data_IF_724690359564
#
_entry.id   IF_724690359564
#
_cell.length_a   1.000
_cell.length_b   1.000
_cell.length_c   1.000
_cell.angle_alpha   90.00
_cell.angle_beta   90.00
_cell.angle_gamma   90.00
#
_symmetry.space_group_name_H-M   'P 1'
#
loop_
_entity.id
_entity.type
_entity.pdbx_description
1 polymer ?
#
# COMPACT_ATOMS: atom_id res chain seq x y z
N UNK A 1 -10.58 -3.82 -7.50
CA UNK A 1 -10.82 -4.04 -6.41
C UNK A 1 -11.36 -1.98 -6.07
N UNK A 2 -10.29 -1.39 -7.13
CA UNK A 2 -10.52 0.20 -7.16
C UNK A 2 -12.44 0.66 -6.97
N UNK A 3 -13.48 0.14 -7.64
CA UNK A 3 -14.53 0.45 -7.06
C UNK A 3 -15.07 -0.07 -5.72
N UNK A 4 -14.79 -1.08 -5.26
CA UNK A 4 -15.50 -1.45 -3.68
C UNK A 4 -14.67 -0.38 -2.93
N UNK A 5 -13.32 -0.11 -2.96
CA UNK A 5 -13.06 0.59 -2.22
C UNK A 5 -13.17 1.91 -2.17
N UNK A 6 -13.52 2.62 -3.34
CA UNK A 6 -14.08 3.91 -3.40
C UNK A 6 -15.68 3.48 -2.54
N UNK A 7 -16.58 2.74 -3.09
CA UNK A 7 -17.65 2.04 -2.23
C UNK A 7 -17.59 2.36 -0.92
N UNK A 8 -16.78 2.10 0.01
CA UNK A 8 -16.79 1.72 1.42
C UNK A 8 -15.93 2.77 2.25
N UNK A 9 -14.71 3.57 1.28
CA UNK A 9 -14.57 5.34 1.66
C UNK A 9 -16.04 5.72 1.42
N UNK A 10 -16.90 5.71 0.67
CA UNK A 10 -17.91 6.78 0.92
C UNK A 10 -19.26 6.28 1.54
N UNK A 11 -19.41 5.12 1.84
CA UNK A 11 -20.76 4.99 2.80
C UNK A 11 -20.23 4.71 4.07
N UNK A 12 -18.94 4.76 4.39
CA UNK A 12 -17.94 4.81 5.86
C UNK A 12 -17.91 2.83 6.22
N UNK A 13 -18.73 2.32 5.19
CA UNK A 13 -18.94 1.24 5.84
C UNK A 13 -17.58 0.12 4.96
N UNK A 14 -17.37 -0.86 5.95
CA UNK A 14 -16.41 -1.91 4.58
C UNK A 14 -15.31 -2.38 5.73
N UNK A 15 -13.70 -3.10 5.34
CA UNK A 15 -12.80 -3.79 6.18
C UNK A 15 -12.58 -2.34 6.74
N UNK A 16 -11.57 -2.80 7.96
CA UNK A 16 -10.84 -1.65 8.77
C UNK A 16 -9.44 -1.97 7.73
N UNK A 17 -9.08 -2.86 7.17
CA UNK A 17 -7.69 -2.72 6.81
C UNK A 17 -7.83 -3.44 5.09
N UNK A 18 -7.63 -2.61 4.03
CA UNK A 18 -7.21 -2.55 2.76
C UNK A 18 -5.90 -3.48 2.11
N UNK A 19 -6.08 -4.53 1.57
CA UNK A 19 -4.89 -4.89 0.91
C UNK A 19 -4.50 -3.96 -0.12
N UNK A 20 -4.32 -2.96 -0.39
CA UNK A 20 -4.42 -1.54 -1.94
C UNK A 20 -2.73 -2.44 -2.75
N UNK A 21 -3.37 -2.08 -4.03
CA UNK A 21 -1.82 -2.63 -4.73
C UNK A 21 -1.07 -1.14 -5.75
N UNK A 22 -0.05 -1.31 -6.12
CA UNK A 22 0.36 0.15 -6.39
C UNK A 22 0.17 0.94 -5.78
N UNK A 23 0.45 2.26 -6.03
CA UNK A 23 0.71 3.87 -5.64
C UNK A 23 -0.63 3.96 -5.49
N UNK A 24 -2.25 3.10 -5.14
CA UNK A 24 -3.79 3.47 -4.90
C UNK A 24 -3.57 4.73 -3.81
N UNK A 25 -2.64 4.42 -2.40
CA UNK A 25 -2.26 5.20 -1.32
C UNK A 25 -2.73 6.68 -1.80
N UNK A 26 -2.11 7.45 -2.44
CA UNK A 26 -2.04 8.64 -3.46
C UNK A 26 -3.71 8.46 -4.14
N UNK A 27 -4.31 7.79 -4.59
CA UNK A 27 -5.34 7.85 -5.43
C UNK A 27 -6.35 8.09 -3.88
N UNK A 28 -6.17 7.37 -2.96
CA UNK A 28 -7.26 7.97 -1.93
C UNK A 28 -7.17 8.13 -0.43
N UNK A 29 -6.25 8.93 -0.57
CA UNK A 29 -5.30 9.48 0.40
C UNK A 29 -6.41 10.41 1.73
N UNK A 30 -7.37 11.02 0.67
CA UNK A 30 -8.36 11.40 2.09
C UNK A 30 -9.50 10.53 2.36
N UNK A 31 -9.68 9.74 2.05
CA UNK A 31 -10.64 8.03 2.90
C UNK A 31 -9.27 7.51 3.58
N UNK A 32 -8.37 7.50 3.84
CA UNK A 32 -7.61 6.87 4.47
C UNK A 32 -6.83 7.07 5.72
N UNK A 33 -6.50 6.22 7.08
CA UNK A 33 -5.61 6.87 8.09
C UNK A 33 -4.34 7.24 7.88
N UNK A 34 -3.46 8.08 8.12
CA UNK A 34 -2.14 8.16 8.45
C UNK A 34 -1.87 7.09 9.68
N UNK A 35 -0.34 6.15 9.18
CA UNK A 35 0.34 5.70 9.85
C UNK A 35 1.78 5.95 10.04
N UNK A 36 2.06 7.04 10.39
CA UNK A 36 3.54 7.29 10.14
C UNK A 36 3.63 6.60 11.56
N UNK A 37 3.77 6.49 12.68
CA UNK A 37 4.22 6.17 13.97
C UNK A 37 3.78 4.24 13.52
N UNK A 38 3.55 3.53 12.99
CA UNK A 38 3.65 2.66 12.77
C UNK A 38 4.97 1.81 12.07
N UNK A 39 4.61 2.86 10.59
CA UNK A 39 5.59 3.08 9.36
C UNK A 39 6.72 3.39 10.16
N UNK A 40 7.30 3.98 11.25
CA UNK A 40 8.45 4.33 11.27
C UNK A 40 9.12 3.60 12.47
N UNK A 41 8.07 2.73 13.34
CA UNK A 41 8.40 1.79 14.44
C UNK A 41 8.89 0.72 13.13
N UNK A 42 8.20 0.36 12.47
CA UNK A 42 8.46 -0.83 11.74
C UNK A 42 10.30 -0.97 10.63
N UNK A 43 10.05 0.28 10.15
CA UNK A 43 11.55 0.95 9.63
C UNK A 43 12.73 0.93 10.41
N UNK A 44 12.56 1.10 11.79
CA UNK A 44 13.69 1.47 12.65
C UNK A 44 13.47 -0.29 13.33
N UNK A 45 12.66 -1.05 13.33
CA UNK A 45 13.18 -2.49 13.61
C UNK A 45 13.38 -3.66 12.87
N UNK A 46 13.42 -3.07 11.29
CA UNK A 46 13.55 -3.97 10.45
C UNK A 46 14.58 -3.31 9.52
N UNK A 47 15.24 -2.38 10.00
CA UNK A 47 16.05 -1.43 9.31
C UNK A 47 15.65 -1.33 7.88
N UNK A 48 14.26 -0.08 7.70
CA UNK A 48 14.09 0.44 7.04
C UNK A 48 13.35 0.11 5.78
N UNK A 49 12.36 0.70 5.09
CA UNK A 49 12.07 0.26 3.39
C UNK A 49 12.77 0.47 2.21
N UNK A 50 12.63 -0.42 1.22
CA UNK A 50 12.86 -0.15 0.33
C UNK A 50 12.83 1.06 -0.25
N UNK A 51 13.21 1.71 -0.83
CA UNK A 51 12.89 3.60 -1.21
C UNK A 51 11.78 3.64 -2.62
N UNK A 52 11.85 2.55 -3.29
CA UNK A 52 10.42 1.88 -3.94
C UNK A 52 9.15 2.50 -3.41
N UNK A 53 9.42 0.85 -2.29
CA UNK A 53 8.36 0.60 -1.66
C UNK A 53 7.98 1.87 -0.78
N UNK A 54 8.70 2.85 0.28
CA UNK A 54 8.18 3.85 0.82
C UNK A 54 7.64 4.84 0.28
N UNK A 55 7.88 5.30 -1.33
CA UNK A 55 7.58 5.85 -2.24
C UNK A 55 6.08 5.60 -2.81
N UNK A 56 5.83 4.75 -2.88
CA UNK A 56 4.74 4.23 -3.63
C UNK A 56 3.45 4.54 -2.40
N UNK A 57 3.72 4.06 -0.78
CA UNK A 57 3.20 4.52 0.16
C UNK A 57 2.88 6.30 1.31
N UNK A 58 4.37 6.82 0.46
CA UNK A 58 4.06 8.11 1.45
C UNK A 58 3.46 9.19 0.08
N UNK A 59 2.98 10.18 0.44
CA UNK A 59 1.33 10.78 0.23
C UNK A 59 1.76 12.52 1.27
N UNK A 60 2.51 13.62 0.50
CA UNK A 60 2.94 14.35 0.27
C UNK A 60 4.15 14.61 2.24
N UNK A 61 5.07 13.77 2.02
CA UNK A 61 5.81 13.03 3.31
C UNK A 61 4.85 11.95 4.28
N UNK A 62 3.73 11.85 4.13
CA UNK A 62 2.97 11.18 5.07
C UNK A 62 2.68 9.69 5.11
N UNK A 63 3.16 8.83 5.53
CA UNK A 63 2.92 7.19 5.52
C UNK A 63 1.31 7.15 5.60
N UNK A 64 0.47 7.09 4.02
CA UNK A 64 -1.09 7.05 4.01
C UNK A 64 -1.23 5.26 4.17
N UNK A 65 -0.17 4.25 3.92
CA UNK A 65 -0.06 3.14 3.93
C UNK A 65 1.10 2.53 4.57
N UNK A 66 0.89 0.99 4.61
CA UNK A 66 2.45 0.17 5.59
C UNK A 66 2.99 -0.64 4.04
N UNK A 67 4.28 -0.12 3.56
CA UNK A 67 4.74 -1.30 2.71
C UNK A 67 4.51 -2.68 3.16
N UNK A 68 3.79 -3.92 2.20
CA UNK A 68 3.92 -4.99 2.05
C UNK A 68 4.39 -5.93 1.40
N UNK A 69 4.34 -5.65 0.46
CA UNK A 69 4.94 -6.68 -0.84
C UNK A 69 5.42 -6.40 -1.90
N UNK A 70 6.28 -6.75 -2.92
CA UNK A 70 6.95 -6.25 -4.09
C UNK A 70 6.55 -7.47 -4.98
N UNK A 71 5.70 -7.01 -6.01
CA UNK A 71 5.20 -8.38 -7.03
C UNK A 71 5.87 -7.87 -8.28
N UNK A 72 6.99 -8.89 -8.50
CA UNK A 72 7.95 -8.31 -10.05
C UNK A 72 7.11 -8.81 -10.93
N UNK A 73 6.86 -7.85 -12.41
CA UNK A 73 6.54 -8.56 -13.39
C UNK A 73 7.16 -9.58 -13.96
N UNK A 74 6.65 -11.34 -14.08
CA UNK A 74 8.20 -12.19 -14.14
C UNK A 74 7.69 -13.28 -15.42
N UNK A 75 8.44 -12.96 -16.39
CA UNK A 75 7.69 -14.07 -17.96
C UNK A 75 7.99 -15.26 -16.93
N UNK A 76 6.94 -16.40 -17.36
CA UNK A 76 6.50 -17.78 -17.02
C UNK A 76 6.30 -18.67 -18.17
N UNK A 77 6.81 -19.41 -17.93
CA UNK A 77 6.85 -20.17 -19.75
C UNK A 77 7.01 -21.52 -18.94
N UNK A 78 6.38 -22.50 -19.68
CA UNK A 78 6.49 -23.73 -19.38
C UNK A 78 7.71 -24.52 -19.92
N UNK A 79 8.76 -25.29 -19.12
CA UNK A 79 9.83 -25.87 -20.01
C UNK A 79 9.93 -27.25 -20.76
N UNK A 80 8.95 -27.84 -20.91
CA UNK A 80 8.87 -29.19 -20.80
C UNK A 80 7.92 -28.91 -22.42
N UNK A 81 8.28 -27.35 -23.09
CA UNK A 81 8.28 -27.54 -24.88
C UNK A 81 9.32 -28.16 -25.54
#
# INVERSE_FOLDING_TARGET
>A
LQPRITAAIQSRSGPDIIHMLHNWPHLYENGLVEVNDLAEWQAKDQGGFYAQSEAYVRVGGRFMALPHSIVPGLIAYRKSW
#
